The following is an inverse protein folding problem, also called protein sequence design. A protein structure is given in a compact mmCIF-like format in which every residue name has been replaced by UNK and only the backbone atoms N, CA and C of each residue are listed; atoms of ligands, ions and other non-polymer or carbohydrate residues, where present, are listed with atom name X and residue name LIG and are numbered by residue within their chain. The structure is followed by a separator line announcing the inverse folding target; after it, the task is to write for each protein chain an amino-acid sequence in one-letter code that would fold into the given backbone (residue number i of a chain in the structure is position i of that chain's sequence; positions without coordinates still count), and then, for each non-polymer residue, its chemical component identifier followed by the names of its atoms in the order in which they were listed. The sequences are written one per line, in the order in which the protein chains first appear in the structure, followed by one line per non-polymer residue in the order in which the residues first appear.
data_IF_063553879207
#
_entry.id   IF_063553879207
#
_cell.length_a   1.000
_cell.length_b   1.000
_cell.length_c   1.000
_cell.angle_alpha   90.00
_cell.angle_beta   90.00
_cell.angle_gamma   90.00
#
_symmetry.space_group_name_H-M   'P 1'
#
loop_
_entity.id
_entity.type
_entity.pdbx_description
1 polymer ?
#
# COMPACT_ATOMS: atom_id res chain seq x y z
N UNK A 1 9.24 -4.30 -24.31
CA UNK A 1 9.10 -5.21 -22.58
C UNK A 1 10.35 -4.35 -21.90
N UNK A 2 10.57 -3.34 -21.56
CA UNK A 2 11.97 -3.16 -20.88
C UNK A 2 11.72 -3.84 -19.91
N UNK A 3 13.11 -4.66 -20.09
CA UNK A 3 13.90 -5.42 -18.47
C UNK A 3 14.56 -4.16 -17.99
N UNK A 4 14.30 -3.63 -16.99
CA UNK A 4 14.77 -2.93 -16.29
C UNK A 4 16.11 -4.11 -15.33
N UNK A 5 17.19 -2.97 -15.91
CA UNK A 5 18.50 -3.30 -15.08
C UNK A 5 18.68 -3.64 -13.48
N UNK A 6 18.81 -4.80 -13.09
CA UNK A 6 18.61 -4.66 -11.59
C UNK A 6 19.36 -4.22 -10.58
N UNK A 7 20.39 -2.95 -11.48
CA UNK A 7 21.51 -2.59 -10.74
C UNK A 7 20.73 -1.41 -10.88
N UNK A 8 20.08 -0.93 -11.49
CA UNK A 8 19.35 0.82 -11.55
C UNK A 8 18.08 0.52 -10.78
N UNK A 9 17.71 -1.16 -10.27
CA UNK A 9 16.55 -0.67 -9.39
C UNK A 9 17.19 -1.05 -7.79
N UNK A 10 18.15 -1.05 -7.19
CA UNK A 10 18.82 -1.59 -6.56
C UNK A 10 18.96 -0.33 -5.50
N UNK A 11 18.40 -0.54 -3.89
CA UNK A 11 18.57 0.58 -3.05
C UNK A 11 17.85 2.02 -3.28
N UNK A 12 16.69 2.26 -4.60
CA UNK A 12 15.48 2.53 -4.52
C UNK A 12 14.56 3.07 -2.70
N UNK A 13 14.20 3.72 -2.72
CA UNK A 13 13.42 4.37 -1.30
C UNK A 13 12.19 4.34 -1.78
N UNK A 14 11.32 3.88 -0.87
CA UNK A 14 9.76 3.98 -1.45
C UNK A 14 9.27 4.38 0.02
N UNK A 15 8.32 5.24 -0.17
CA UNK A 15 7.48 5.56 0.79
C UNK A 15 6.38 4.78 0.75
N UNK A 16 5.26 3.97 1.65
CA UNK A 16 4.25 3.53 1.65
C UNK A 16 3.81 3.96 2.78
N UNK A 17 2.23 3.78 2.32
CA UNK A 17 1.15 4.08 3.57
C UNK A 17 -0.10 4.04 2.85
N UNK A 18 -0.68 3.52 4.14
CA UNK A 18 -2.36 3.10 4.06
C UNK A 18 -2.77 3.75 5.10
N UNK A 19 -4.36 4.42 4.59
CA UNK A 19 -4.97 5.84 5.20
C UNK A 19 -6.63 5.21 5.18
N UNK A 20 -6.52 5.06 6.63
CA UNK A 20 -7.97 4.84 6.76
C UNK A 20 -9.23 6.24 6.43
N UNK A 21 -9.61 6.01 5.32
CA UNK A 21 -10.57 7.75 4.76
C UNK A 21 -11.81 7.20 5.49
N UNK A 22 -12.52 6.37 5.80
CA UNK A 22 -13.76 6.12 6.32
C UNK A 22 -14.69 7.76 7.31
N UNK A 23 -15.70 7.66 6.75
CA UNK A 23 -16.63 9.33 7.38
C UNK A 23 -17.28 8.84 7.84
N UNK A 24 -17.75 7.86 8.26
CA UNK A 24 -18.87 7.36 8.94
C UNK A 24 -19.36 7.36 10.25
N UNK A 25 -17.95 7.59 10.91
CA UNK A 25 -18.07 7.56 12.10
C UNK A 25 -18.23 6.22 13.03
N UNK A 26 -17.85 5.18 12.36
CA UNK A 26 -17.98 3.60 12.84
C UNK A 26 -16.48 3.60 14.07
N UNK A 27 -17.25 2.91 14.96
CA UNK A 27 -16.25 2.85 15.98
C UNK A 27 -15.16 1.06 15.71
N UNK A 28 -15.97 0.46 14.62
CA UNK A 28 -14.97 -0.20 14.39
C UNK A 28 -13.69 -0.39 13.45
N UNK A 29 -12.98 -0.50 14.02
CA UNK A 29 -11.62 -0.29 13.81
C UNK A 29 -11.22 -1.10 12.20
N UNK A 30 -10.11 -0.28 11.23
CA UNK A 30 -10.05 -0.92 9.99
C UNK A 30 -8.68 -2.05 10.34
N UNK A 31 -8.84 -3.40 10.52
CA UNK A 31 -7.30 -4.17 10.67
C UNK A 31 -6.66 -4.14 9.27
N UNK A 32 -5.39 -3.77 9.69
CA UNK A 32 -4.62 -3.96 8.72
C UNK A 32 -3.13 -4.91 8.82
N UNK A 33 -2.36 -5.88 8.29
CA UNK A 33 -1.53 -6.70 8.41
C UNK A 33 -0.91 -6.53 6.88
N UNK A 34 0.16 -6.47 6.91
CA UNK A 34 1.21 -6.19 6.07
C UNK A 34 2.49 -7.14 6.11
N UNK A 35 2.76 -7.78 5.51
CA UNK A 35 4.14 -8.53 5.52
C UNK A 35 4.94 -8.52 3.67
N UNK A 36 5.95 -8.96 3.51
CA UNK A 36 7.05 -9.49 2.40
C UNK A 36 7.26 -10.47 2.45
N UNK A 37 8.31 -11.39 1.88
CA UNK A 37 8.89 -12.76 1.74
C UNK A 37 9.86 -12.37 3.31
N UNK A 38 10.22 -11.40 3.10
CA UNK A 38 11.73 -11.37 4.14
C UNK A 38 11.50 -10.62 5.13
N UNK A 39 10.21 -9.63 5.40
CA UNK A 39 9.81 -8.75 6.53
C UNK A 39 8.33 -8.65 6.79
N UNK A 40 8.08 -9.23 8.44
CA UNK A 40 6.37 -9.00 8.64
C UNK A 40 6.88 -7.17 9.25
N UNK A 41 5.49 -6.75 9.01
CA UNK A 41 5.24 -5.45 9.45
C UNK A 41 4.37 -5.46 10.59
N UNK A 42 4.07 -6.89 10.53
CA UNK A 42 2.78 -7.00 11.50
C UNK A 42 1.46 -6.02 11.48
N UNK A 43 0.28 -6.24 12.43
CA UNK A 43 -1.07 -5.79 12.18
C UNK A 43 -0.75 -4.66 13.19
N UNK A 44 -2.67 -3.57 12.67
CA UNK A 44 -3.02 -2.78 13.71
C UNK A 44 -4.25 -2.44 13.11
N UNK A 45 -4.93 -2.17 14.01
CA UNK A 45 -6.29 -1.61 14.02
C UNK A 45 -6.32 0.00 14.10
N UNK A 46 -6.44 0.56 12.92
CA UNK A 46 -6.91 1.56 12.27
C UNK A 46 -7.69 2.20 13.15
N UNK A 47 -8.20 3.49 13.88
CA UNK A 47 -9.33 4.27 13.49
C UNK A 47 -9.46 5.38 12.27
N UNK A 48 -11.18 6.34 12.57
CA UNK A 48 -10.67 7.12 11.72
C UNK A 48 -9.64 8.07 11.45
N UNK A 49 -9.12 8.40 10.02
CA UNK A 49 -8.23 9.35 9.64
C UNK A 49 -6.69 8.69 10.07
N UNK A 50 -6.65 7.55 10.79
CA UNK A 50 -5.24 6.92 11.14
C UNK A 50 -4.29 6.52 9.76
N UNK A 51 -2.97 5.79 9.89
CA UNK A 51 -2.46 5.28 8.84
C UNK A 51 -1.43 4.22 9.60
N UNK A 52 -1.02 3.47 8.59
CA UNK A 52 -0.36 2.36 8.35
C UNK A 52 1.30 2.66 7.50
N UNK A 53 1.93 3.56 8.26
CA UNK A 53 3.24 3.89 6.54
C UNK A 53 4.90 2.91 7.15
N UNK A 54 5.03 2.73 6.21
CA UNK A 54 7.26 2.30 6.21
C UNK A 54 7.46 2.61 4.89
N UNK A 55 8.92 2.51 5.40
CA UNK A 55 9.79 2.98 4.09
C UNK A 55 10.45 1.59 3.61
N UNK A 56 10.41 1.33 2.55
CA UNK A 56 10.69 0.25 1.79
C UNK A 56 12.22 0.58 1.06
N UNK A 57 13.51 -0.51 0.47
CA UNK A 57 14.55 -0.12 -0.05
C UNK A 57 14.19 -1.26 -0.94
N UNK A 58 14.01 -1.34 -2.46
CA UNK A 58 14.21 -2.05 -3.30
C UNK A 58 15.55 -3.30 -3.44
N UNK A 59 15.27 -4.92 -3.62
CA UNK A 59 16.41 -5.59 -3.25
C UNK A 59 16.67 -5.64 -4.58
N UNK A 60 18.06 -6.05 -4.70
CA UNK A 60 18.71 -6.36 -5.84
C UNK A 60 17.83 -7.15 -7.38
N UNK A 61 17.08 -8.13 -6.61
CA UNK A 61 16.44 -9.15 -7.72
C UNK A 61 15.11 -8.50 -8.41
N UNK A 62 14.98 -6.95 -7.95
CA UNK A 62 13.54 -6.72 -8.39
C UNK A 62 12.74 -7.41 -7.93
N UNK A 63 12.13 -7.66 -6.60
CA UNK A 63 11.36 -8.69 -5.93
C UNK A 63 10.93 -8.33 -5.12
N UNK A 64 10.99 -6.69 -4.63
CA UNK A 64 10.79 -6.59 -2.89
C UNK A 64 9.08 -6.29 -3.30
N UNK A 65 8.22 -6.98 -2.58
CA UNK A 65 7.12 -7.13 -2.57
C UNK A 65 6.19 -7.02 -1.49
N UNK A 66 5.21 -6.09 -0.67
CA UNK A 66 4.12 -6.20 0.43
C UNK A 66 3.05 -6.28 -0.04
N UNK A 67 2.97 -7.47 0.53
CA UNK A 67 0.78 -7.52 0.37
C UNK A 67 0.12 -7.76 1.76
N UNK A 68 -0.72 -6.37 1.77
CA UNK A 68 -1.26 -6.19 2.97
C UNK A 68 -2.89 -6.93 3.21
N UNK A 69 -2.96 -7.44 3.67
CA UNK A 69 -4.66 -8.22 4.63
C UNK A 69 -5.28 -6.80 5.41
N UNK A 70 -6.20 -7.07 4.85
CA UNK A 70 -7.50 -5.92 5.12
C UNK A 70 -8.85 -6.52 6.06
N UNK A 71 -9.25 -6.44 6.78
CA UNK A 71 -10.39 -6.38 7.45
C UNK A 71 -11.30 -5.52 8.07
N UNK A 72 -12.18 -5.34 7.91
CA UNK A 72 -13.18 -4.54 8.37
C UNK A 72 -14.94 -5.08 8.41
N UNK A 73 -15.29 -5.37 9.63
CA UNK A 73 -15.99 -5.70 9.96
C UNK A 73 -16.41 -7.30 9.63
N UNK A 74 -16.86 -7.60 8.70
CA UNK A 74 -16.99 -9.38 8.16
C UNK A 74 -15.94 -9.15 6.43
N UNK A 75 -16.49 -7.68 6.28
CA UNK A 75 -15.30 -7.63 4.60
C UNK A 75 -13.78 -8.36 4.74
N UNK A 76 -13.07 -8.64 3.78
CA UNK A 76 -11.85 -9.24 3.98
C UNK A 76 -10.76 -8.90 2.72
N UNK A 77 -10.10 -8.47 2.29
CA UNK A 77 -9.33 -8.24 1.35
C UNK A 77 -7.67 -8.07 1.59
N UNK A 78 -7.55 -8.69 0.33
CA UNK A 78 -5.83 -8.73 0.30
C UNK A 78 -5.50 -7.71 -0.89
N UNK A 79 -4.51 -7.39 -0.65
CA UNK A 79 -4.00 -6.34 -1.95
C UNK A 79 -2.29 -6.27 -1.92
N UNK A 80 -2.13 -5.83 -3.20
CA UNK A 80 -0.63 -5.84 -3.30
C UNK A 80 -0.16 -4.38 -2.84
N UNK A 81 0.34 -3.89 -1.95
CA UNK A 81 0.48 -2.65 -1.17
C UNK A 81 1.36 -1.86 -1.79
N UNK A 82 2.67 -2.99 -1.91
CA UNK A 82 3.93 -2.22 -3.23
C UNK A 82 4.38 -3.63 -3.57
N UNK A 83 4.70 -3.71 -5.11
CA UNK A 83 5.49 -4.16 -6.09
C UNK A 83 6.20 -3.87 -7.05
N UNK A 84 7.36 -4.00 -7.36
CA UNK A 84 8.28 -3.82 -8.21
C UNK A 84 8.10 -3.62 -9.27
N UNK A 85 7.55 -4.18 -10.25
CA UNK A 85 7.37 -4.61 -11.41
C UNK A 85 6.03 -3.27 -11.72
N UNK A 86 5.25 -3.05 -10.57
CA UNK A 86 3.82 -2.38 -11.18
C UNK A 86 4.42 -0.55 -10.71
N UNK A 87 5.55 -0.85 -9.32
CA UNK A 87 5.26 0.32 -8.59
C UNK A 87 6.49 1.33 -9.29
N UNK A 88 7.43 0.59 -9.34
CA UNK A 88 8.73 1.41 -9.93
C UNK A 88 8.34 2.73 -10.69
N UNK A 89 7.29 2.95 -11.56
CA UNK A 89 7.37 3.99 -11.79
C UNK A 89 5.91 5.08 -11.37
N UNK A 90 5.11 4.05 -11.19
CA UNK A 90 3.71 4.37 -10.82
C UNK A 90 3.54 5.32 -9.46
N UNK A 91 4.51 4.96 -8.28
CA UNK A 91 5.06 5.74 -7.44
C UNK A 91 5.32 7.22 -7.83
N UNK A 92 5.49 7.41 -8.67
CA UNK A 92 6.02 8.69 -9.00
C UNK A 92 7.13 9.68 -8.88
N UNK A 93 7.48 11.00 -9.36
CA UNK A 93 9.03 11.22 -8.64
C UNK A 93 9.25 11.44 -7.10
N UNK A 94 8.23 11.26 -6.42
CA UNK A 94 8.21 11.10 -4.72
C UNK A 94 8.21 10.32 -4.49
N UNK A 95 8.14 8.79 -5.03
CA UNK A 95 8.12 7.64 -4.44
C UNK A 95 7.43 7.26 -3.57
N UNK A 96 6.48 8.32 -3.41
CA UNK A 96 5.10 7.54 -2.82
C UNK A 96 3.92 6.81 -3.16
N UNK A 97 3.76 5.97 -2.50
CA UNK A 97 2.46 4.70 -2.70
C UNK A 97 1.73 4.90 -1.80
N UNK A 98 0.62 5.83 -1.53
CA UNK A 98 -0.16 5.73 -0.59
C UNK A 98 -1.26 5.35 -1.45
N UNK A 99 -2.42 4.88 -0.39
CA UNK A 99 -3.48 4.20 -0.26
C UNK A 99 -4.39 4.38 0.49
N UNK A 100 -5.89 5.05 -0.26
CA UNK A 100 -6.62 5.37 0.77
C UNK A 100 -7.92 4.33 0.87
N UNK A 101 -8.45 3.83 1.71
CA UNK A 101 -9.10 2.91 2.36
C UNK A 101 -10.23 3.84 2.59
N UNK A 102 -11.36 3.15 1.87
CA UNK A 102 -12.78 4.10 1.80
C UNK A 102 -13.78 2.44 2.01
N UNK A 103 -15.10 2.71 2.61
CA UNK A 103 -16.26 2.46 2.77
C UNK A 103 -16.51 1.54 1.06
N UNK A 104 -16.33 2.16 0.30
CA UNK A 104 -16.45 1.56 -1.15
C UNK A 104 -15.44 0.95 -2.02
N UNK A 105 -14.08 1.44 -1.24
CA UNK A 105 -13.21 0.46 -1.96
C UNK A 105 -11.43 1.75 -1.53
N UNK A 106 -10.52 0.60 -2.41
CA UNK A 106 -9.69 1.18 -2.30
C UNK A 106 -8.71 1.92 -3.67
N UNK A 107 -8.28 2.99 -2.82
CA UNK A 107 -7.68 4.48 -3.70
C UNK A 107 -6.33 3.89 -3.38
N UNK A 108 -5.73 4.43 -4.86
CA UNK A 108 -4.30 5.06 -4.91
C UNK A 108 -3.76 6.53 -5.61
N UNK A 109 -2.78 6.66 -4.63
CA UNK A 109 -2.21 7.76 -5.38
C UNK A 109 -0.81 7.94 -5.16
N UNK A 110 -0.03 8.74 -6.07
CA UNK A 110 1.61 9.09 -5.72
C UNK A 110 1.71 10.33 -5.32
N UNK A 111 0.76 11.42 -5.41
CA UNK A 111 0.83 12.63 -5.15
C UNK A 111 0.11 13.16 -3.49
N UNK A 112 -0.86 12.08 -2.96
CA UNK A 112 -2.02 12.24 -2.03
C UNK A 112 -3.02 13.33 -2.18
N UNK A 113 -3.32 13.94 -3.60
CA UNK A 113 -3.91 14.82 -4.04
C UNK A 113 -4.65 14.32 -5.47
N UNK A 114 -4.52 13.27 -6.40
CA UNK A 114 -4.85 12.30 -7.19
C UNK A 114 -5.35 11.32 -6.69
N UNK A 115 -6.83 10.89 -6.01
CA UNK A 115 -6.89 9.47 -6.17
C UNK A 115 -7.42 8.85 -6.73
N UNK A 116 -7.20 8.02 -7.39
CA UNK A 116 -7.55 6.86 -8.22
C UNK A 116 -8.31 5.51 -7.72
N UNK A 117 -9.31 5.50 -8.26
CA UNK A 117 -9.89 3.89 -7.41
C UNK A 117 -9.42 2.74 -7.87
N UNK A 118 -8.75 1.96 -7.52
CA UNK A 118 -8.27 0.87 -8.12
C UNK A 118 -9.22 -0.36 -7.82
N UNK A 119 -10.15 -0.66 -7.11
CA UNK A 119 -10.86 -1.64 -6.56
C UNK A 119 -11.97 -1.24 -5.39
N UNK A 120 -13.08 -2.33 -5.90
CA UNK A 120 -13.72 -2.04 -4.42
C UNK A 120 -13.77 -3.40 -3.25
N UNK A 121 -14.39 -3.68 -2.39
CA UNK A 121 -14.06 -4.68 -1.39
C UNK A 121 -14.47 -5.98 -1.68
N UNK A 122 -15.55 -5.82 -3.07
CA UNK A 122 -15.89 -6.99 -3.58
C UNK A 122 -15.27 -7.60 -4.85
#
# INVERSE_FOLDING_TARGET
MLILQPDQLHGREYDVRVVNGFTNNDSLPLVIWCASKDSDLGGRALQEHDDFSWRLRTNLWGTTHFLCNMKWDQKRKSFDAFKVPRDIYRCGPLRKCSWLVREDGFYFSNDEVNWKREFSWY
#
